data_IF_016998843545
#
_entry.id   IF_016998843545
#
_cell.length_a   1.000
_cell.length_b   1.000
_cell.length_c   1.000
_cell.angle_alpha   90.00
_cell.angle_beta   90.00
_cell.angle_gamma   90.00
#
_symmetry.space_group_name_H-M   'P 1'
#
loop_
_entity.id
_entity.type
_entity.pdbx_description
1 polymer ?
#
# COMPACT_ATOMS: atom_id res chain seq x y z
N UNK A 1 7.52 24.76 -29.61
CA UNK A 1 8.82 24.21 -28.45
C UNK A 1 8.27 22.79 -28.05
N UNK A 2 8.78 21.12 -28.54
CA UNK A 2 9.95 21.00 -28.11
C UNK A 2 9.57 20.27 -26.94
N UNK A 3 10.46 19.27 -27.11
CA UNK A 3 10.16 18.33 -25.22
C UNK A 3 10.72 18.86 -24.23
N UNK A 4 9.80 19.60 -23.73
CA UNK A 4 10.35 19.59 -21.59
C UNK A 4 10.50 18.11 -21.36
N UNK A 5 11.81 17.96 -20.74
CA UNK A 5 12.25 17.25 -20.48
C UNK A 5 11.69 16.71 -19.18
N UNK A 6 10.75 15.51 -18.95
CA UNK A 6 9.78 15.24 -18.09
C UNK A 6 10.19 15.14 -16.73
N UNK A 7 11.53 14.52 -16.66
CA UNK A 7 12.40 14.07 -15.59
C UNK A 7 13.31 14.53 -15.78
N UNK A 8 14.10 14.44 -14.55
CA UNK A 8 15.53 15.14 -14.61
C UNK A 8 16.96 14.01 -14.97
N UNK A 9 17.89 14.44 -15.02
CA UNK A 9 18.85 13.64 -15.75
C UNK A 9 19.65 12.64 -14.82
N UNK A 10 19.23 13.28 -12.98
CA UNK A 10 19.81 12.83 -12.08
C UNK A 10 19.82 13.89 -10.91
N UNK A 11 20.07 13.40 -9.69
CA UNK A 11 20.01 13.87 -8.67
C UNK A 11 20.93 15.27 -8.24
N UNK A 12 20.50 15.99 -7.40
CA UNK A 12 21.52 17.96 -7.20
C UNK A 12 21.37 18.14 -5.81
N UNK A 13 22.20 18.11 -4.84
CA UNK A 13 22.50 18.67 -3.41
C UNK A 13 22.78 19.51 -3.38
N UNK A 14 22.60 20.30 -2.69
CA UNK A 14 22.88 21.69 -2.34
C UNK A 14 23.14 21.70 -0.85
N UNK A 15 22.25 20.82 0.40
CA UNK A 15 22.30 21.00 2.01
C UNK A 15 22.41 19.95 2.51
N UNK A 16 22.61 19.60 3.55
CA UNK A 16 22.38 18.07 4.24
C UNK A 16 21.00 18.35 4.18
N UNK A 17 20.30 17.16 4.31
CA UNK A 17 18.85 16.60 4.92
C UNK A 17 18.48 16.38 6.23
N UNK A 18 17.33 17.31 6.68
CA UNK A 18 16.86 18.33 6.73
C UNK A 18 17.65 19.67 6.25
N UNK A 19 17.14 20.93 5.47
CA UNK A 19 18.22 21.77 5.32
C UNK A 19 17.89 22.77 6.29
N UNK A 20 18.30 23.87 5.82
CA UNK A 20 18.34 25.17 7.24
C UNK A 20 16.53 25.68 7.22
N UNK A 21 16.23 25.43 5.69
CA UNK A 21 14.66 25.88 5.43
C UNK A 21 13.79 25.13 6.15
N UNK A 22 14.12 24.00 5.95
CA UNK A 22 13.50 22.49 6.24
C UNK A 22 13.07 22.30 7.64
N UNK A 23 13.95 23.34 8.43
CA UNK A 23 13.34 23.15 10.27
C UNK A 23 12.31 23.58 10.84
N UNK A 24 11.33 22.47 10.77
CA UNK A 24 9.89 22.71 11.37
C UNK A 24 10.04 24.06 12.90
N UNK A 25 9.20 24.56 13.22
CA UNK A 25 8.65 25.67 14.13
C UNK A 25 7.93 24.44 14.83
N UNK A 26 7.50 24.74 16.21
CA UNK A 26 6.87 24.00 17.18
C UNK A 26 5.17 23.73 16.82
N UNK A 27 4.75 24.63 15.62
CA UNK A 27 3.29 24.29 15.86
C UNK A 27 2.69 22.86 15.17
N UNK A 28 3.06 22.29 14.64
CA UNK A 28 2.59 21.05 14.96
C UNK A 28 3.35 19.43 15.13
N UNK A 29 2.93 18.51 15.08
CA UNK A 29 3.24 17.34 15.92
C UNK A 29 4.65 16.52 14.66
N UNK A 30 5.61 17.50 14.30
CA UNK A 30 6.29 16.99 13.64
C UNK A 30 7.64 16.18 13.88
N UNK A 31 7.38 15.36 14.86
CA UNK A 31 7.72 13.90 14.99
C UNK A 31 8.13 12.40 14.17
N UNK A 32 7.36 12.98 12.96
CA UNK A 32 7.41 12.28 11.36
C UNK A 32 8.20 12.78 10.66
N UNK A 33 8.38 14.49 10.17
CA UNK A 33 8.37 15.21 9.69
C UNK A 33 9.80 14.76 8.87
N UNK A 34 10.45 14.13 7.63
CA UNK A 34 12.18 13.87 7.33
C UNK A 34 12.41 15.41 6.76
N UNK A 35 11.91 16.20 5.82
CA UNK A 35 11.60 17.48 5.42
C UNK A 35 10.68 17.99 4.62
N UNK A 36 10.62 19.75 4.14
CA UNK A 36 9.47 19.71 3.09
C UNK A 36 9.89 19.77 1.85
N UNK A 37 8.62 19.72 1.12
CA UNK A 37 8.78 19.37 -0.44
C UNK A 37 8.71 21.26 -0.84
N UNK A 38 9.32 21.15 -1.75
CA UNK A 38 9.31 22.14 -3.23
C UNK A 38 8.49 20.96 -4.35
N UNK A 39 7.08 20.71 -4.28
CA UNK A 39 6.46 20.13 -5.58
C UNK A 39 6.22 20.60 -6.33
N UNK A 40 6.37 22.51 -7.12
CA UNK A 40 6.20 22.61 -8.08
C UNK A 40 7.27 22.77 -9.03
N UNK A 41 8.38 22.59 -8.16
CA UNK A 41 9.86 21.97 -9.14
C UNK A 41 10.01 20.68 -9.08
N UNK A 42 9.43 19.77 -8.25
CA UNK A 42 9.45 18.58 -8.55
C UNK A 42 8.78 17.97 -10.45
N UNK A 43 9.56 16.82 -10.53
CA UNK A 43 9.48 16.25 -11.88
C UNK A 43 9.62 14.99 -11.89
N UNK A 44 8.87 14.19 -12.53
CA UNK A 44 9.15 12.77 -12.89
C UNK A 44 9.27 11.80 -11.47
N UNK A 45 10.31 11.61 -11.60
CA UNK A 45 11.34 10.48 -10.49
C UNK A 45 11.61 11.61 -9.53
N UNK A 46 11.92 12.79 -9.48
CA UNK A 46 12.65 13.55 -8.66
C UNK A 46 12.21 14.48 -7.58
N UNK A 47 12.17 14.41 -6.44
CA UNK A 47 11.73 15.15 -5.41
C UNK A 47 12.33 16.59 -4.84
N UNK A 48 11.96 17.69 -4.93
CA UNK A 48 12.79 18.96 -4.83
C UNK A 48 12.50 19.13 -3.71
N UNK A 49 13.33 19.37 -2.14
CA UNK A 49 13.00 20.07 -1.08
C UNK A 49 12.96 21.48 -1.36
N UNK A 50 12.87 22.37 -0.09
CA UNK A 50 12.71 23.74 -0.05
C UNK A 50 14.27 24.31 -0.27
N UNK A 51 14.82 23.48 0.36
CA UNK A 51 16.08 23.60 0.49
C UNK A 51 17.05 23.70 -0.63
N UNK A 52 16.34 23.11 -1.90
CA UNK A 52 16.93 23.18 -3.47
C UNK A 52 17.27 21.91 -3.58
N UNK A 53 17.29 21.10 -2.92
CA UNK A 53 17.85 19.35 -2.59
C UNK A 53 16.90 18.60 -3.97
N UNK A 54 17.74 18.13 -5.24
CA UNK A 54 16.92 17.33 -5.53
C UNK A 54 17.34 16.08 -5.54
N UNK A 55 16.64 15.12 -5.53
CA UNK A 55 16.74 13.50 -4.68
C UNK A 55 15.78 12.61 -5.48
N UNK A 56 16.20 11.60 -6.25
CA UNK A 56 15.98 10.48 -6.92
C UNK A 56 14.42 9.75 -5.68
N UNK A 57 13.26 9.67 -6.00
CA UNK A 57 12.26 8.91 -4.90
C UNK A 57 12.14 7.53 -5.36
N UNK A 58 12.42 6.60 -4.43
CA UNK A 58 12.08 5.61 -4.59
C UNK A 58 11.58 5.11 -3.69
N UNK A 59 10.76 6.02 -2.81
CA UNK A 59 9.75 6.12 -2.22
C UNK A 59 8.33 7.02 -2.10
N UNK A 60 7.87 7.28 -2.85
CA UNK A 60 6.57 8.03 -3.70
C UNK A 60 5.80 8.47 -2.95
N UNK A 61 5.82 9.00 -1.86
CA UNK A 61 5.06 9.39 -0.94
C UNK A 61 4.23 8.22 -0.47
N UNK A 62 5.01 7.07 0.17
CA UNK A 62 4.70 5.92 0.68
C UNK A 62 3.95 5.39 -0.13
N UNK A 63 4.33 5.06 -1.81
CA UNK A 63 3.90 3.86 -3.15
C UNK A 63 2.49 4.57 -3.35
N UNK A 64 2.81 6.37 -3.17
CA UNK A 64 1.07 6.72 -4.05
C UNK A 64 1.24 7.64 -5.09
N UNK A 65 2.11 7.93 -5.59
CA UNK A 65 2.57 9.22 -6.81
C UNK A 65 2.76 7.78 -7.71
N UNK A 66 1.77 7.40 -8.85
CA UNK A 66 1.83 6.62 -9.57
C UNK A 66 2.58 6.69 -11.11
N UNK A 67 2.87 7.93 -11.69
CA UNK A 67 3.07 8.89 -12.88
C UNK A 67 4.22 9.53 -12.28
N UNK A 68 4.60 9.38 -11.23
CA UNK A 68 5.93 10.84 -11.25
C UNK A 68 5.14 11.95 -10.74
N UNK A 69 6.19 13.45 -10.21
CA UNK A 69 5.58 14.35 -9.72
C UNK A 69 5.45 15.29 -11.23
N UNK A 70 3.79 16.32 -11.33
CA UNK A 70 4.10 17.24 -12.14
C UNK A 70 3.70 16.50 -13.69
N UNK A 71 3.53 15.59 -13.97
CA UNK A 71 3.21 14.70 -14.79
C UNK A 71 2.34 15.28 -16.10
N UNK A 72 2.86 15.78 -17.44
CA UNK A 72 2.16 16.80 -18.17
C UNK A 72 0.97 16.30 -18.22
N UNK A 73 0.47 15.15 -18.53
CA UNK A 73 -0.79 14.71 -19.24
C UNK A 73 -1.84 15.11 -17.82
N UNK A 74 -1.70 15.21 -16.33
CA UNK A 74 -2.00 15.84 -15.31
C UNK A 74 -2.17 17.25 -15.14
N UNK A 75 -1.10 17.88 -15.67
CA UNK A 75 -1.16 19.20 -15.70
C UNK A 75 -1.86 20.08 -16.72
N UNK A 76 -2.11 19.40 -18.05
CA UNK A 76 -3.22 19.61 -19.40
C UNK A 76 -4.24 19.21 -18.78
N UNK A 77 -4.65 18.25 -17.72
CA UNK A 77 -5.93 18.07 -17.23
C UNK A 77 -6.42 18.94 -16.58
N UNK A 78 -5.35 19.75 -15.29
CA UNK A 78 -5.54 20.77 -14.72
C UNK A 78 -6.08 21.82 -15.27
N UNK A 79 -5.32 22.13 -16.57
CA UNK A 79 -5.41 23.55 -17.06
C UNK A 79 -6.73 23.30 -18.03
N UNK A 80 -7.46 22.30 -18.09
CA UNK A 80 -8.34 22.42 -18.79
C UNK A 80 -9.66 22.81 -18.26
N UNK A 81 -10.13 24.25 -18.69
CA UNK A 81 -11.27 25.04 -18.05
C UNK A 81 -12.62 24.11 -18.33
N UNK A 82 -13.00 22.84 -18.87
CA UNK A 82 -14.49 22.18 -18.57
C UNK A 82 -14.38 21.03 -17.56
N UNK A 83 -12.95 21.19 -16.70
CA UNK A 83 -12.62 20.37 -15.87
C UNK A 83 -12.80 21.16 -14.29
N UNK A 84 -13.19 22.91 -14.43
CA UNK A 84 -12.81 23.21 -13.41
C UNK A 84 -13.94 22.65 -12.12
N UNK A 85 -15.14 22.94 -12.29
CA UNK A 85 -16.26 22.54 -11.68
C UNK A 85 -16.46 20.98 -11.03
N UNK A 86 -15.31 19.71 -11.33
CA UNK A 86 -15.15 18.94 -10.41
C UNK A 86 -13.63 19.05 -9.67
N UNK A 87 -13.16 20.44 -9.83
CA UNK A 87 -12.39 20.46 -8.31
C UNK A 87 -13.20 21.35 -7.42
N UNK A 88 -14.06 22.33 -7.61
CA UNK A 88 -14.31 23.30 -7.26
C UNK A 88 -16.32 22.86 -6.24
N UNK A 89 -16.91 21.89 -6.97
CA UNK A 89 -18.08 21.36 -6.53
C UNK A 89 -17.82 20.10 -5.81
N UNK A 90 -17.81 19.29 -4.73
CA UNK A 90 -16.90 18.27 -4.19
C UNK A 90 -19.01 18.03 -3.66
N UNK A 91 -19.33 16.72 -4.71
CA UNK A 91 -20.90 16.71 -4.36
C UNK A 91 -20.94 15.14 -3.13
N UNK A 92 -22.13 15.23 -2.91
CA UNK A 92 -22.28 14.27 -2.41
C UNK A 92 -22.84 12.41 -2.80
N UNK A 93 -21.90 12.03 -3.27
CA UNK A 93 -21.73 11.09 -4.08
C UNK A 93 -23.26 10.00 -3.97
N UNK A 94 -23.09 9.74 -3.18
CA UNK A 94 -24.25 8.82 -2.58
C UNK A 94 -25.62 9.07 -3.01
N UNK A 95 -26.01 10.43 -3.22
CA UNK A 95 -27.06 11.09 -3.23
C UNK A 95 -27.33 12.29 -4.70
N UNK A 96 -26.36 12.92 -4.95
CA UNK A 96 -26.03 13.62 -5.89
C UNK A 96 -25.24 13.27 -6.84
N UNK A 97 -24.92 12.30 -7.39
CA UNK A 97 -23.63 12.14 -8.21
C UNK A 97 -23.74 13.47 -9.40
N UNK A 98 -22.68 13.73 -10.07
CA UNK A 98 -22.31 14.72 -11.11
C UNK A 98 -23.03 13.42 -12.72
N UNK A 99 -23.67 14.34 -13.69
CA UNK A 99 -23.79 13.72 -14.97
C UNK A 99 -22.81 12.57 -15.49
N UNK A 100 -21.16 12.74 -15.02
CA UNK A 100 -20.92 12.10 -15.91
C UNK A 100 -19.73 10.93 -15.20
N UNK A 101 -20.87 10.67 -14.23
CA UNK A 101 -19.88 9.70 -12.63
C UNK A 101 -20.32 8.47 -13.44
N UNK A 102 -21.06 7.92 -13.88
CA UNK A 102 -21.22 6.58 -14.41
C UNK A 102 -19.61 6.26 -15.45
N UNK A 103 -19.91 7.35 -16.30
CA UNK A 103 -18.56 6.91 -17.61
C UNK A 103 -17.08 7.10 -17.10
N UNK A 104 -16.98 7.74 -15.93
CA UNK A 104 -15.85 8.05 -15.32
C UNK A 104 -15.23 7.14 -14.19
N UNK A 105 -16.62 6.51 -13.81
CA UNK A 105 -16.36 4.64 -13.02
C UNK A 105 -15.99 3.87 -14.00
N UNK A 106 -16.83 4.15 -15.16
CA UNK A 106 -16.10 2.87 -16.04
C UNK A 106 -15.06 3.37 -16.45
N UNK A 107 -14.50 4.14 -17.46
CA UNK A 107 -13.36 4.61 -17.61
C UNK A 107 -12.08 4.24 -17.00
N UNK A 108 -12.37 4.22 -15.90
CA UNK A 108 -11.16 4.36 -14.96
C UNK A 108 -11.57 3.21 -13.78
N UNK A 109 -12.06 2.95 -12.52
CA UNK A 109 -12.33 1.69 -11.86
C UNK A 109 -12.77 0.25 -12.29
N UNK A 110 -13.59 0.23 -13.10
CA UNK A 110 -14.41 -0.87 -14.02
C UNK A 110 -13.29 -1.30 -15.06
N UNK A 111 -12.87 -0.24 -15.74
CA UNK A 111 -11.91 -0.91 -16.95
C UNK A 111 -10.55 -1.84 -16.47
N UNK A 112 -10.45 -1.49 -15.01
CA UNK A 112 -9.27 -2.79 -14.38
C UNK A 112 -9.79 -3.72 -13.43
N UNK A 113 -11.22 -4.05 -13.93
CA UNK A 113 -11.72 -4.41 -12.65
C UNK A 113 -11.46 -5.70 -12.71
N UNK A 114 -11.29 -6.80 -11.11
CA UNK A 114 -11.01 -7.77 -10.99
C UNK A 114 -12.03 -8.86 -11.55
N UNK A 115 -11.55 -9.92 -12.12
CA UNK A 115 -12.30 -11.31 -12.65
C UNK A 115 -13.41 -11.47 -11.11
N UNK A 116 -14.89 -11.20 -11.56
CA UNK A 116 -15.86 -11.82 -11.06
C UNK A 116 -16.68 -10.37 -10.26
N UNK A 117 -15.43 -9.80 -10.23
CA UNK A 117 -16.35 -8.49 -9.71
C UNK A 117 -16.98 -7.47 -10.39
N UNK A 118 -17.83 -7.29 -11.12
CA UNK A 118 -18.63 -6.58 -11.96
C UNK A 118 -18.92 -5.36 -11.09
N UNK A 119 -19.24 -5.24 -9.85
CA UNK A 119 -19.41 -3.65 -8.78
C UNK A 119 -18.37 -3.30 -8.37
N UNK A 120 -18.28 -1.64 -8.40
CA UNK A 120 -17.38 -1.09 -7.55
C UNK A 120 -17.93 0.06 -6.62
N UNK A 121 -17.97 0.11 -5.48
CA UNK A 121 -17.97 1.29 -4.09
C UNK A 121 -16.78 2.52 -3.92
N UNK A 122 -16.60 3.24 -4.93
CA UNK A 122 -15.69 4.31 -4.35
C UNK A 122 -15.45 4.72 -2.48
N UNK A 123 -14.05 4.70 -2.35
CA UNK A 123 -14.08 5.22 -1.15
C UNK A 123 -12.76 6.69 -1.17
N UNK A 124 -12.46 7.36 0.22
CA UNK A 124 -12.02 8.42 0.00
C UNK A 124 -10.29 7.84 0.71
N UNK A 125 -9.99 6.71 1.20
CA UNK A 125 -8.69 6.49 1.56
C UNK A 125 -8.58 4.66 1.96
N UNK A 126 -7.28 4.07 2.07
CA UNK A 126 -7.55 2.45 2.22
C UNK A 126 -8.54 2.32 3.82
N UNK A 127 -8.10 3.37 4.70
CA UNK A 127 -8.93 2.83 5.52
C UNK A 127 -10.46 2.85 5.74
N UNK A 128 -10.63 3.59 4.83
CA UNK A 128 -12.16 3.57 4.95
C UNK A 128 -12.88 2.70 3.99
N UNK A 129 -11.86 2.25 3.01
CA UNK A 129 -12.29 0.98 1.93
C UNK A 129 -12.62 -0.05 3.34
N UNK A 130 -11.17 -0.30 3.81
CA UNK A 130 -11.07 -1.82 4.44
C UNK A 130 -12.64 -1.58 5.81
N UNK A 131 -12.73 -0.74 6.69
CA UNK A 131 -13.70 -0.34 7.38
C UNK A 131 -14.94 -1.00 7.14
N UNK A 132 -15.99 -0.18 5.61
CA UNK A 132 -16.92 -0.71 4.72
C UNK A 132 -16.76 -1.80 4.13
N UNK A 133 -15.84 -2.43 3.89
CA UNK A 133 -15.19 -3.93 3.52
C UNK A 133 -16.05 -4.53 4.67
N UNK A 134 -15.52 -4.54 5.91
CA UNK A 134 -15.67 -5.72 7.22
C UNK A 134 -17.36 -5.14 7.38
N UNK A 135 -17.60 -4.09 7.28
CA UNK A 135 -19.00 -4.00 7.76
C UNK A 135 -20.27 -4.69 6.62
N UNK A 136 -20.06 -4.54 5.54
CA UNK A 136 -20.01 -5.48 4.15
C UNK A 136 -20.49 -7.05 4.38
N UNK A 137 -19.29 -7.75 5.01
CA UNK A 137 -18.93 -8.44 5.20
C UNK A 137 -19.69 -9.41 6.53
N UNK A 138 -20.24 -8.34 7.22
CA UNK A 138 -20.78 -8.30 8.44
C UNK A 138 -22.18 -8.54 8.07
N UNK A 139 -22.69 -7.52 7.17
CA UNK A 139 -24.07 -7.33 6.59
C UNK A 139 -24.48 -8.57 5.93
N UNK A 140 -23.75 -8.85 4.68
CA UNK A 140 -23.72 -9.74 3.97
C UNK A 140 -24.10 -11.48 4.88
N UNK A 141 -23.29 -11.77 6.28
CA UNK A 141 -23.18 -12.74 6.96
C UNK A 141 -24.37 -12.88 7.54
N UNK A 142 -24.69 -12.02 8.28
CA UNK A 142 -26.11 -12.12 8.79
C UNK A 142 -27.44 -12.11 8.07
N UNK A 143 -27.46 -11.50 7.16
CA UNK A 143 -28.93 -11.54 5.94
C UNK A 143 -28.48 -13.11 4.96
N UNK A 144 -27.23 -13.61 5.18
CA UNK A 144 -27.04 -15.24 5.04
C UNK A 144 -27.79 -16.27 6.30
N UNK A 145 -27.53 -15.52 7.41
CA UNK A 145 -27.75 -16.44 8.66
C UNK A 145 -29.93 -15.97 8.47
N UNK A 146 -30.15 -14.71 8.11
CA UNK A 146 -31.53 -14.46 8.51
C UNK A 146 -32.53 -15.01 7.25
N UNK A 147 -31.87 -15.20 6.31
CA UNK A 147 -32.33 -15.83 4.91
C UNK A 147 -33.08 -14.45 4.12
N UNK A 148 -34.45 -15.03 3.84
CA UNK A 148 -35.92 -14.12 3.62
C UNK A 148 -36.33 -13.29 4.77
N UNK A 149 -36.41 -13.66 5.70
CA UNK A 149 -36.81 -12.79 7.15
C UNK A 149 -36.35 -11.80 7.18
N UNK A 150 -35.53 -10.85 7.11
CA UNK A 150 -35.35 -9.84 7.32
C UNK A 150 -34.68 -9.88 9.25
N UNK A 151 -34.22 -8.17 9.36
CA UNK A 151 -33.92 -7.65 10.64
C UNK A 151 -35.55 -8.06 11.52
N UNK A 152 -35.71 -8.21 12.92
CA UNK A 152 -36.31 -8.57 13.82
C UNK A 152 -36.38 -7.19 14.73
N UNK A 153 -37.55 -7.10 15.26
CA UNK A 153 -37.92 -5.62 15.70
C UNK A 153 -36.84 -5.72 17.02
N UNK A 154 -36.39 -6.72 17.61
CA UNK A 154 -34.77 -7.16 18.08
C UNK A 154 -33.78 -6.54 17.73
N UNK A 155 -33.54 -6.99 16.41
CA UNK A 155 -32.26 -6.39 15.76
C UNK A 155 -31.82 -5.07 15.89
N UNK A 156 -33.29 -4.75 15.74
CA UNK A 156 -33.74 -3.10 15.34
C UNK A 156 -33.63 -2.10 16.88
N UNK A 157 -33.60 -2.35 17.72
CA UNK A 157 -33.92 -2.08 19.38
C UNK A 157 -32.25 -2.27 19.67
N UNK A 158 -32.11 -3.53 19.80
CA UNK A 158 -30.56 -3.75 20.59
C UNK A 158 -28.97 -3.22 19.63
N UNK A 159 -29.43 -2.82 18.11
CA UNK A 159 -27.91 -1.97 17.84
C UNK A 159 -28.20 -0.77 17.97
N UNK A 160 -29.22 0.10 18.53
CA UNK A 160 -28.93 0.95 18.84
C UNK A 160 -28.46 1.35 19.85
N UNK A 161 -28.35 0.32 20.62
CA UNK A 161 -27.96 0.15 22.56
C UNK A 161 -26.44 -0.46 22.13
N UNK A 162 -25.70 -0.76 20.75
CA UNK A 162 -24.41 -1.37 20.69
C UNK A 162 -24.58 -2.91 21.09
N UNK A 163 -25.93 -3.31 21.01
CA UNK A 163 -26.49 -4.96 21.67
C UNK A 163 -26.42 -5.74 20.99
N UNK A 164 -26.20 -6.81 20.83
CA UNK A 164 -27.12 -8.36 20.27
C UNK A 164 -27.98 -8.19 20.69
N UNK A 165 -29.24 -9.19 19.99
CA UNK A 165 -28.44 -9.37 18.37
C UNK A 165 -28.59 -8.22 17.43
N UNK A 166 -28.73 -7.09 17.52
CA UNK A 166 -28.66 -6.03 16.15
C UNK A 166 -27.65 -5.63 16.15
N UNK A 167 -26.28 -5.85 17.16
CA UNK A 167 -25.03 -6.03 17.12
C UNK A 167 -24.24 -7.36 17.31
N UNK A 168 -23.75 -8.00 15.87
CA UNK A 168 -23.33 -9.24 16.40
C UNK A 168 -22.10 -9.29 16.75
N UNK A 169 -21.19 -10.37 17.24
CA UNK A 169 -20.04 -10.84 17.70
C UNK A 169 -19.23 -11.58 16.88
N UNK A 170 -19.30 -10.67 15.54
CA UNK A 170 -18.82 -11.03 14.08
C UNK A 170 -17.00 -11.10 14.17
N UNK A 171 -16.54 -11.82 13.83
CA UNK A 171 -14.85 -11.47 13.53
C UNK A 171 -14.42 -11.20 11.91
N UNK A 172 -13.05 -10.65 11.75
CA UNK A 172 -12.67 -10.68 10.71
C UNK A 172 -11.24 -11.67 10.72
N UNK A 173 -10.93 -12.36 10.39
CA UNK A 173 -9.40 -13.16 10.29
C UNK A 173 -8.81 -12.36 9.71
N UNK A 174 -7.53 -11.81 10.17
CA UNK A 174 -6.38 -11.22 9.90
C UNK A 174 -4.79 -12.02 9.94
N UNK A 175 -3.76 -11.18 9.46
CA UNK A 175 -2.36 -11.70 9.92
C UNK A 175 -1.36 -11.25 10.52
N UNK A 176 -0.43 -11.42 11.46
CA UNK A 176 0.75 -11.28 11.74
C UNK A 176 1.69 -10.38 10.85
N UNK A 177 2.13 -9.41 11.30
CA UNK A 177 2.37 -8.31 9.99
C UNK A 177 1.80 -7.35 9.22
N UNK A 178 0.35 -7.70 8.94
CA UNK A 178 -0.58 -7.00 8.58
C UNK A 178 -0.89 -5.37 8.62
N UNK A 179 -0.93 -4.46 7.39
CA UNK A 179 -1.20 -3.37 7.76
C UNK A 179 -2.10 -3.35 6.94
N UNK A 180 -3.87 -2.71 7.45
CA UNK A 180 -4.94 -2.35 7.04
C UNK A 180 -5.71 -1.19 7.34
N UNK A 181 -4.69 -0.45 8.39
CA UNK A 181 -5.25 1.09 8.53
C UNK A 181 -5.37 1.36 9.89
N UNK A 182 -5.33 2.67 10.12
CA UNK A 182 -5.67 3.45 11.43
C UNK A 182 -7.05 3.55 12.32
N UNK A 183 -8.19 3.59 11.78
CA UNK A 183 -9.40 3.45 12.32
C UNK A 183 -9.16 2.47 12.93
N UNK A 184 -10.27 1.97 13.87
CA UNK A 184 -10.17 1.04 15.12
C UNK A 184 -10.48 -0.54 14.45
N UNK A 185 -11.15 -0.90 13.24
CA UNK A 185 -11.57 -2.27 12.61
C UNK A 185 -10.49 -2.12 11.82
N UNK A 186 -10.05 -1.12 10.87
CA UNK A 186 -8.54 -1.31 10.53
C UNK A 186 -7.60 -1.92 11.37
N UNK A 187 -7.47 -1.37 12.56
CA UNK A 187 -6.26 -1.54 13.32
C UNK A 187 -6.55 -2.66 14.41
N UNK A 188 -7.43 -2.96 14.65
CA UNK A 188 -7.68 -4.54 14.62
C UNK A 188 -7.39 -5.40 13.92
N UNK A 189 -7.55 -5.63 13.14
CA UNK A 189 -6.57 -6.26 11.51
C UNK A 189 -5.31 -6.13 11.28
N UNK A 190 -5.09 -5.11 11.81
CA UNK A 190 -3.18 -4.61 11.46
C UNK A 190 -1.66 -4.73 12.56
N UNK A 191 -1.63 -5.83 12.19
CA UNK A 191 -0.21 -6.38 13.32
C UNK A 191 0.92 -6.38 12.70
N UNK A 192 1.47 -4.71 12.31
CA UNK A 192 3.03 -4.24 11.69
C UNK A 192 3.82 -3.99 12.85
N UNK A 193 3.43 -2.77 13.98
CA UNK A 193 4.35 -2.41 14.81
C UNK A 193 3.83 -1.93 15.85
N UNK A 194 4.56 -2.23 17.36
CA UNK A 194 3.87 -1.90 18.42
C UNK A 194 3.22 -0.62 18.90
N UNK A 195 3.95 0.39 18.20
CA UNK A 195 3.38 1.58 18.12
C UNK A 195 2.73 2.54 17.52
N UNK A 196 1.67 1.48 16.66
CA UNK A 196 0.36 1.87 15.80
C UNK A 196 -0.19 1.26 16.71
N UNK A 197 -0.45 0.26 17.63
CA UNK A 197 -1.82 -0.19 18.32
C UNK A 197 -1.56 -0.03 19.76
N UNK A 198 -0.28 0.28 20.31
CA UNK A 198 -0.08 0.53 21.92
C UNK A 198 -0.97 1.54 22.13
N UNK A 199 -1.92 1.81 23.12
CA UNK A 199 -3.16 2.56 23.90
C UNK A 199 -3.94 2.51 23.35
N UNK A 200 -4.68 1.94 22.73
CA UNK A 200 -5.39 2.20 21.69
C UNK A 200 -6.54 0.66 22.06
N UNK A 201 -7.73 1.33 22.25
CA UNK A 201 -8.73 -0.59 22.13
C UNK A 201 -8.71 -1.04 21.11
N UNK A 202 -8.96 -2.56 21.48
CA UNK A 202 -9.07 -3.88 19.76
C UNK A 202 -9.99 -3.96 20.21
N UNK A 203 -10.36 -5.28 18.81
CA UNK A 203 -11.61 -5.99 18.93
C UNK A 203 -10.73 -7.46 18.85
N UNK A 204 -11.10 -8.09 20.01
CA UNK A 204 -11.13 -9.50 20.61
C UNK A 204 -11.51 -10.37 18.91
N UNK A 205 -10.57 -10.55 17.74
CA UNK A 205 -11.02 -10.85 16.62
C UNK A 205 -9.46 -11.64 15.89
N UNK A 206 -9.43 -12.76 15.15
CA UNK A 206 -8.56 -13.96 14.89
C UNK A 206 -7.47 -13.37 14.39
N UNK A 207 -5.73 -14.18 14.48
CA UNK A 207 -4.88 -13.43 14.00
C UNK A 207 -4.30 -14.71 13.85
N UNK A 208 -3.80 -14.91 12.52
CA UNK A 208 -3.37 -16.04 12.32
C UNK A 208 -1.64 -15.82 11.63
N UNK A 209 -0.92 -16.45 11.88
CA UNK A 209 0.57 -16.71 11.02
C UNK A 209 0.68 -16.19 9.56
N UNK A 210 1.20 -15.16 9.12
CA UNK A 210 1.84 -15.22 7.98
C UNK A 210 3.20 -15.91 7.52
N UNK A 211 3.26 -16.98 6.28
CA UNK A 211 4.52 -17.09 6.01
C UNK A 211 5.75 -16.51 6.23
N UNK A 212 6.83 -16.95 6.94
CA UNK A 212 8.26 -16.41 6.65
C UNK A 212 9.01 -16.99 5.92
N UNK A 213 8.93 -16.67 4.61
CA UNK A 213 10.23 -17.73 3.75
C UNK A 213 11.18 -17.40 4.12
N UNK A 214 12.47 -18.08 3.82
CA UNK A 214 13.97 -18.26 3.90
C UNK A 214 14.52 -18.44 2.12
N UNK A 215 15.29 -17.30 2.32
CA UNK A 215 16.27 -17.08 1.06
C UNK A 215 17.70 -18.04 0.85
N UNK A 216 17.99 -17.99 -0.54
CA UNK A 216 17.46 -18.35 -1.44
C UNK A 216 16.15 -19.20 -1.74
N UNK A 217 15.07 -18.36 -2.54
CA UNK A 217 13.93 -19.27 -2.45
C UNK A 217 14.35 -20.98 -3.12
N UNK A 218 15.33 -21.10 -4.08
CA UNK A 218 15.96 -22.15 -4.71
C UNK A 218 16.51 -23.44 -3.62
N UNK A 219 16.97 -22.56 -2.22
CA UNK A 219 17.57 -23.43 -1.18
C UNK A 219 16.79 -24.30 -0.08
N UNK A 220 15.62 -23.70 0.02
CA UNK A 220 14.28 -23.51 1.03
C UNK A 220 12.87 -24.12 0.59
N UNK A 221 13.08 -24.35 -0.87
CA UNK A 221 11.63 -24.77 -1.21
C UNK A 221 10.50 -25.51 -0.46
N UNK A 222 11.23 -26.54 0.17
CA UNK A 222 10.97 -27.76 0.81
C UNK A 222 9.99 -27.14 2.48
N UNK A 223 11.09 -26.28 3.04
CA UNK A 223 10.87 -25.41 4.20
C UNK A 223 9.96 -24.29 4.13
N UNK A 224 9.71 -24.18 2.80
CA UNK A 224 8.72 -22.81 2.42
C UNK A 224 7.49 -23.20 2.10
N UNK A 225 7.27 -24.65 1.63
CA UNK A 225 5.99 -25.38 1.35
C UNK A 225 5.62 -26.03 2.59
N UNK A 226 6.24 -26.14 3.71
CA UNK A 226 5.62 -26.49 5.20
C UNK A 226 5.33 -25.49 5.60
N UNK A 227 6.00 -23.99 5.91
CA UNK A 227 5.76 -23.04 6.52
C UNK A 227 4.58 -22.58 5.72
N UNK A 228 3.98 -22.46 4.75
CA UNK A 228 2.96 -21.79 4.20
C UNK A 228 1.76 -22.95 4.20
N UNK A 229 2.18 -24.73 4.18
CA UNK A 229 0.79 -25.03 4.87
C UNK A 229 0.27 -25.13 6.05
N UNK A 230 2.04 -25.24 6.95
CA UNK A 230 1.00 -24.71 8.87
C UNK A 230 0.54 -23.20 8.79
N UNK A 231 0.98 -22.26 7.75
CA UNK A 231 0.40 -20.96 8.46
C UNK A 231 -1.30 -20.86 7.34
N UNK A 232 -1.40 -22.34 6.66
CA UNK A 232 -3.37 -22.71 6.19
C UNK A 232 -3.60 -23.34 6.92
N UNK A 233 -3.38 -24.26 7.44
CA UNK A 233 -3.93 -25.08 9.05
C UNK A 233 -4.15 -24.33 10.03
N UNK A 234 -3.41 -23.56 10.69
CA UNK A 234 -4.11 -22.55 12.06
C UNK A 234 -4.83 -21.43 11.06
N UNK A 235 -5.02 -21.26 9.82
CA UNK A 235 -6.33 -20.32 9.52
C UNK A 235 -7.68 -21.06 9.90
N UNK A 236 -7.49 -22.15 9.09
CA UNK A 236 -9.06 -23.29 9.24
C UNK A 236 -9.42 -23.49 10.71
N UNK A 237 -8.47 -23.69 11.58
CA UNK A 237 -8.34 -24.00 12.80
C UNK A 237 -8.55 -22.52 13.69
N UNK A 238 -8.16 -22.11 13.28
CA UNK A 238 -8.82 -20.22 13.82
C UNK A 238 -10.40 -20.06 13.42
N UNK A 239 -10.94 -20.52 12.34
CA UNK A 239 -11.60 -20.29 11.59
C UNK A 239 -12.97 -21.12 12.72
N UNK A 240 -12.47 -22.44 13.04
CA UNK A 240 -13.27 -23.48 13.73
C UNK A 240 -13.51 -22.86 15.19
N UNK A 241 -12.30 -22.78 15.68
CA UNK A 241 -11.91 -22.32 17.14
C UNK A 241 -12.61 -20.91 17.23
N UNK A 242 -13.03 -19.86 16.75
CA UNK A 242 -14.21 -18.77 16.35
C UNK A 242 -15.03 -18.94 16.50
N UNK A 243 -15.82 -19.82 15.67
CA UNK A 243 -17.12 -20.52 15.45
C UNK A 243 -17.42 -20.89 16.69
N UNK A 244 -16.70 -21.62 17.56
CA UNK A 244 -17.03 -22.44 18.83
C UNK A 244 -17.23 -21.43 20.40
N UNK A 245 -17.02 -20.71 19.70
CA UNK A 245 -16.55 -19.54 20.71
C UNK A 245 -17.26 -18.17 21.01
N UNK A 246 -18.54 -18.53 19.44
CA UNK A 246 -19.98 -17.67 19.40
C UNK A 246 -19.22 -16.66 18.66
N UNK A 247 -18.06 -16.42 18.23
CA UNK A 247 -17.55 -15.69 17.36
C UNK A 247 -17.16 -15.55 15.48
N UNK A 248 -18.44 -16.30 15.10
CA UNK A 248 -17.53 -16.97 13.97
C UNK A 248 -16.91 -15.86 13.09
N UNK A 249 -15.90 -16.21 12.00
CA UNK A 249 -15.49 -15.84 11.07
C UNK A 249 -16.32 -14.94 9.92
N UNK A 250 -16.67 -14.03 10.01
CA UNK A 250 -17.23 -13.65 8.83
C UNK A 250 -16.60 -13.31 7.23
N UNK A 251 -15.19 -12.81 7.09
CA UNK A 251 -14.33 -12.87 6.47
C UNK A 251 -12.93 -13.24 6.72
N UNK A 252 -12.15 -13.31 5.94
CA UNK A 252 -10.16 -12.65 5.67
C UNK A 252 -10.16 -11.64 4.92
N UNK A 253 -9.37 -10.87 6.18
CA UNK A 253 -8.16 -9.58 5.09
C UNK A 253 -6.91 -10.10 5.26
N UNK A 254 -6.41 -9.88 3.84
CA UNK A 254 -4.68 -10.50 4.01
C UNK A 254 -4.25 -9.55 2.44
N UNK A 255 -2.82 -9.06 2.81
CA UNK A 255 -1.93 -8.35 1.84
C UNK A 255 -1.70 -9.27 0.69
N UNK A 256 -1.33 -9.27 -0.68
CA UNK A 256 -0.59 -10.26 -1.49
C UNK A 256 1.41 -9.81 -1.43
N UNK A 257 1.58 -9.08 -0.47
CA UNK A 257 2.76 -9.01 -0.16
C UNK A 257 2.60 -8.03 1.09
N UNK A 258 2.78 -8.79 2.21
CA UNK A 258 2.58 -6.95 3.26
C UNK A 258 3.85 -6.09 3.52
N UNK A 259 2.88 -5.16 3.38
CA UNK A 259 4.22 -3.54 3.28
C UNK A 259 4.92 -3.50 4.10
N UNK A 260 3.86 -2.90 5.40
CA UNK A 260 4.46 -1.70 6.81
C UNK A 260 5.51 -2.97 7.30
N UNK A 261 4.66 -4.58 7.80
CA UNK A 261 5.35 -5.41 8.25
C UNK A 261 6.80 -6.03 7.64
N UNK A 262 7.56 -5.36 6.94
CA UNK A 262 8.34 -5.72 6.51
C UNK A 262 8.35 -6.27 4.85
N UNK A 263 7.98 -6.04 4.13
CA UNK A 263 8.05 -6.91 2.62
C UNK A 263 7.76 -8.72 2.56
N UNK A 264 6.76 -8.86 3.42
CA UNK A 264 6.66 -10.33 3.03
C UNK A 264 6.13 -11.01 2.34
N UNK A 265 6.50 -11.88 1.52
CA UNK A 265 5.81 -12.20 -0.15
C UNK A 265 5.56 -13.65 1.04
N UNK A 266 4.44 -14.41 -0.08
CA UNK A 266 4.09 -15.83 -0.41
C UNK A 266 4.01 -15.89 -1.24
N UNK A 267 4.00 -17.52 -1.81
CA UNK A 267 3.32 -17.68 -2.85
C UNK A 267 2.30 -17.62 -3.61
N UNK A 268 2.07 -17.62 -4.78
CA UNK A 268 1.14 -17.84 -5.51
C UNK A 268 -0.01 -19.27 -4.82
N UNK A 269 0.47 -20.15 -4.68
CA UNK A 269 -0.23 -21.17 -4.45
C UNK A 269 -0.83 -20.76 -2.69
N UNK A 270 -0.08 -20.45 -1.80
CA UNK A 270 -0.93 -20.40 -0.49
C UNK A 270 -2.15 -19.55 -1.03
N UNK A 271 -1.53 -17.96 -1.71
CA UNK A 271 -3.04 -17.64 -2.10
C UNK A 271 -4.35 -18.23 -2.50
N UNK A 272 -4.39 -19.12 -3.12
CA UNK A 272 -4.98 -20.11 -3.70
C UNK A 272 -5.51 -20.50 -3.12
N UNK A 273 -4.96 -21.32 -2.25
CA UNK A 273 -5.26 -22.59 -1.08
C UNK A 273 -6.23 -21.53 0.05
N UNK A 274 -5.95 -20.17 0.16
CA UNK A 274 -6.29 -19.53 1.18
C UNK A 274 -7.69 -18.71 0.53
N UNK A 275 -7.43 -18.72 -0.46
CA UNK A 275 -8.93 -18.50 -1.45
C UNK A 275 -10.22 -19.48 -1.42
N UNK A 276 -9.54 -20.73 -1.38
CA UNK A 276 -10.44 -21.97 -1.38
C UNK A 276 -10.77 -21.69 -0.08
N UNK A 277 -10.25 -22.06 1.45
CA UNK A 277 -10.57 -21.51 2.43
C UNK A 277 -11.83 -20.92 2.74
N UNK A 278 -12.24 -19.63 1.98
CA UNK A 278 -12.72 -18.24 2.24
C UNK A 278 -14.16 -18.37 1.38
N UNK A 279 -14.72 -19.40 0.25
CA UNK A 279 -15.56 -19.66 -0.65
C UNK A 279 -17.17 -18.76 -0.39
N UNK A 280 -17.68 -17.97 0.58
CA UNK A 280 -18.98 -17.65 0.18
C UNK A 280 -19.50 -15.59 0.34
N UNK A 281 -20.04 -15.45 -0.09
CA UNK A 281 -20.11 -13.75 -0.98
C UNK A 281 -21.37 -13.06 -0.60
N UNK A 282 -21.68 -11.30 -0.69
CA UNK A 282 -21.18 -10.23 -0.61
C UNK A 282 -22.10 -9.05 -0.84
N UNK A 283 -22.33 -7.77 0.05
CA UNK A 283 -22.87 -6.58 -0.06
C UNK A 283 -22.51 -5.51 0.89
N UNK A 284 -22.63 -3.75 0.10
CA UNK A 284 -21.84 -2.35 0.92
C UNK A 284 -22.57 -1.43 0.83
N UNK A 285 -22.75 -0.83 1.54
CA UNK A 285 -23.00 0.95 1.07
C UNK A 285 -22.26 2.16 2.08
N UNK A 286 -21.95 3.57 1.70
CA UNK A 286 -21.36 4.87 2.87
C UNK A 286 -22.30 5.76 1.80
N UNK A 287 -22.04 7.07 2.65
CA UNK A 287 -22.47 8.74 2.35
C UNK A 287 -21.85 8.97 1.32
N UNK A 288 -20.03 9.59 1.33
CA UNK A 288 -19.21 10.30 0.45
C UNK A 288 -18.91 9.67 -0.89
N UNK A 289 -18.86 8.13 -0.55
CA UNK A 289 -18.50 7.04 -2.01
C UNK A 289 -17.25 8.03 -2.46
N UNK A 290 -16.18 8.47 -1.74
CA UNK A 290 -14.76 8.87 -2.52
C UNK A 290 -15.02 10.51 -2.47
N UNK A 291 -14.63 10.84 -4.43
CA UNK A 291 -14.30 12.06 -4.61
C UNK A 291 -14.00 12.13 -6.45
N UNK A 292 -15.07 12.65 -7.18
CA UNK A 292 -14.71 12.94 -8.36
C UNK A 292 -13.30 13.15 -9.30
N UNK A 293 -13.22 13.71 -8.44
CA UNK A 293 -11.57 14.71 -9.08
C UNK A 293 -10.57 13.60 -9.33
N UNK A 294 -10.69 12.46 -7.75
CA UNK A 294 -9.58 11.61 -7.93
C UNK A 294 -9.88 10.54 -8.87
N UNK A 295 -11.58 10.17 -9.44
CA UNK A 295 -11.73 9.24 -10.58
C UNK A 295 -10.90 9.93 -12.32
N UNK A 296 -11.35 11.03 -12.30
CA UNK A 296 -10.99 11.98 -13.44
C UNK A 296 -9.50 12.16 -13.70
N UNK A 297 -8.37 12.26 -12.35
CA UNK A 297 -6.88 11.91 -12.61
C UNK A 297 -6.71 10.52 -12.81
N UNK A 298 -7.25 9.81 -11.99
CA UNK A 298 -7.53 8.27 -12.50
C UNK A 298 -7.27 7.51 -13.70
N UNK A 299 -8.92 8.08 -14.50
CA UNK A 299 -8.62 7.77 -16.04
C UNK A 299 -7.65 8.28 -16.89
N UNK A 300 -6.90 9.36 -16.38
CA UNK A 300 -5.91 10.07 -17.43
C UNK A 300 -4.32 9.24 -16.81
N UNK A 301 -4.07 8.67 -15.21
CA UNK A 301 -3.21 7.41 -14.99
C UNK A 301 -3.43 6.64 -15.75
N UNK A 302 -4.82 5.94 -16.00
CA UNK A 302 -5.07 4.33 -16.64
C UNK A 302 -4.59 4.71 -18.06
N UNK A 303 -4.67 6.10 -18.95
CA UNK A 303 -4.46 6.36 -20.17
C UNK A 303 -3.19 6.36 -20.11
N UNK A 304 -2.27 6.60 -19.42
CA UNK A 304 -1.12 7.00 -19.27
C UNK A 304 -0.47 5.59 -19.38
N UNK A 305 -0.90 4.57 -18.52
CA UNK A 305 -0.27 3.38 -18.05
C UNK A 305 -0.38 2.17 -19.49
N UNK A 306 -1.40 2.58 -20.35
CA UNK A 306 -1.37 1.60 -21.42
C UNK A 306 -1.20 2.45 -22.33
N UNK A 307 -0.67 3.70 -23.08
CA UNK A 307 -0.52 4.32 -23.81
C UNK A 307 0.95 4.28 -23.87
N UNK A 308 1.75 3.76 -22.83
CA UNK A 308 3.32 4.40 -22.46
C UNK A 308 3.78 3.03 -21.55
N UNK A 309 2.89 1.96 -21.73
CA UNK A 309 3.34 0.51 -21.86
C UNK A 309 3.69 -0.01 -20.06
N UNK A 310 3.52 1.16 -19.55
CA UNK A 310 4.09 0.66 -17.78
C UNK A 310 4.29 0.03 -17.58
N UNK A 311 3.54 -1.29 -17.46
CA UNK A 311 3.33 -2.38 -17.06
C UNK A 311 4.93 -3.53 -17.67
N UNK A 312 5.19 -2.84 -18.65
CA UNK A 312 6.09 -3.66 -19.03
C UNK A 312 7.50 -3.16 -18.99
N UNK A 313 7.66 -1.72 -18.65
CA UNK A 313 8.66 -1.13 -18.16
C UNK A 313 8.70 -1.47 -16.62
N UNK A 314 7.57 -1.70 -15.31
CA UNK A 314 7.88 -1.82 -14.32
C UNK A 314 8.54 -3.59 -13.92
N UNK A 315 7.98 -4.27 -15.13
CA UNK A 315 8.78 -5.47 -14.95
C UNK A 315 10.32 -5.76 -15.87
N UNK A 316 10.77 -4.26 -16.34
CA UNK A 316 11.70 -4.31 -17.07
C UNK A 316 12.91 -3.90 -15.76
N UNK A 317 12.55 -2.73 -15.21
CA UNK A 317 13.12 -1.98 -14.13
C UNK A 317 13.50 -2.92 -13.26
N UNK A 318 12.28 -3.54 -12.85
CA UNK A 318 11.72 -4.62 -11.93
C UNK A 318 12.99 -5.38 -11.74
N UNK A 319 13.34 -6.29 -13.08
CA UNK A 319 14.01 -7.08 -13.08
C UNK A 319 15.89 -6.43 -13.00
N UNK A 320 16.43 -5.68 -13.55
CA UNK A 320 17.21 -5.06 -13.39
C UNK A 320 17.35 -4.46 -11.61
N UNK A 321 16.41 -4.05 -11.27
CA UNK A 321 16.76 -3.39 -9.60
C UNK A 321 17.08 -5.05 -9.27
N UNK A 322 16.29 -6.05 -9.10
CA UNK A 322 16.42 -7.51 -8.62
C UNK A 322 17.33 -8.12 -8.90
N UNK A 323 17.98 -7.89 -9.69
CA UNK A 323 19.62 -8.65 -10.35
C UNK A 323 20.46 -7.64 -9.18
N UNK A 324 20.80 -6.02 -9.28
CA UNK A 324 21.66 -5.45 -8.59
C UNK A 324 21.49 -5.54 -7.41
N UNK A 325 20.39 -5.80 -6.43
CA UNK A 325 20.01 -6.19 -4.95
C UNK A 325 20.71 -7.84 -5.06
N UNK A 326 20.70 -8.63 -5.34
CA UNK A 326 21.53 -9.98 -5.44
C UNK A 326 23.10 -9.58 -5.50
N UNK A 327 23.39 -8.50 -6.66
CA UNK A 327 24.95 -8.39 -6.59
C UNK A 327 25.60 -8.20 -5.32
N UNK A 328 24.62 -6.94 -5.50
CA UNK A 328 24.77 -6.24 -3.67
C UNK A 328 24.67 -7.15 -2.33
N UNK A 329 23.80 -8.42 -2.45
CA UNK A 329 23.64 -9.19 -1.18
C UNK A 329 25.04 -9.82 -1.45
N UNK A 330 25.57 -10.32 -2.60
CA UNK A 330 26.58 -11.52 -2.85
C UNK A 330 28.02 -10.33 -2.16
N UNK A 331 28.25 -9.26 -2.98
CA UNK A 331 28.98 -8.11 -2.22
C UNK A 331 29.53 -7.71 -0.90
N UNK A 332 28.33 -8.02 -0.13
CA UNK A 332 27.91 -7.22 1.63
C UNK A 332 27.19 -8.14 2.02
N UNK A 333 27.48 -9.58 2.10
CA UNK A 333 26.64 -10.59 3.03
C UNK A 333 26.73 -10.42 4.64
N UNK A 334 27.70 -9.58 4.92
CA UNK A 334 27.51 -9.62 6.42
C UNK A 334 26.89 -8.31 6.44
N UNK A 335 26.61 -7.48 5.93
CA UNK A 335 25.75 -6.28 6.01
C UNK A 335 23.88 -6.78 5.43
N UNK A 336 23.61 -7.44 4.34
CA UNK A 336 22.90 -7.43 3.24
C UNK A 336 22.31 -8.89 3.37
N UNK A 337 21.20 -8.98 3.20
CA UNK A 337 20.41 -10.60 3.39
C UNK A 337 19.02 -10.08 2.33
N UNK A 338 18.38 -11.64 2.52
CA UNK A 338 16.68 -11.60 1.88
C UNK A 338 16.36 -10.51 1.08
N UNK A 339 17.56 -10.56 -0.39
CA UNK A 339 16.91 -9.46 -1.10
C UNK A 339 15.38 -10.26 -1.59
N UNK A 340 14.44 -9.27 -2.13
CA UNK A 340 13.18 -9.77 -2.66
C UNK A 340 12.35 -8.96 -3.53
N UNK A 341 11.52 -9.02 -4.53
CA UNK A 341 10.35 -8.57 -5.08
C UNK A 341 9.55 -8.82 -6.11
N UNK A 342 9.16 -8.08 -6.79
CA UNK A 342 8.24 -8.59 -7.70
C UNK A 342 7.82 -6.93 -8.85
N UNK A 343 8.38 -7.16 -9.77
CA UNK A 343 8.31 -5.82 -10.26
C UNK A 343 8.96 -4.77 -9.80
N UNK A 344 8.81 -3.42 -9.72
CA UNK A 344 9.83 -2.30 -8.87
C UNK A 344 9.54 -2.92 -7.30
N UNK A 345 8.14 -3.76 -6.94
CA UNK A 345 8.46 -3.83 -5.37
C UNK A 345 9.01 -4.49 -4.72
N UNK A 346 10.04 -3.99 -4.68
CA UNK A 346 11.58 -4.86 -4.08
C UNK A 346 11.93 -4.16 -2.47
N UNK A 347 12.03 -5.41 -1.44
CA UNK A 347 13.01 -4.99 -0.48
C UNK A 347 14.38 -5.70 -0.10
N UNK A 348 15.10 -5.43 0.68
CA UNK A 348 16.44 -5.84 1.32
C UNK A 348 16.29 -6.13 2.42
N UNK A 349 17.20 -7.16 3.54
CA UNK A 349 16.85 -6.67 5.04
C UNK A 349 18.53 -6.38 5.23
N UNK A 350 18.81 -5.09 6.46
CA UNK A 350 19.90 -4.69 6.55
C UNK A 350 20.26 -5.97 7.91
N UNK A 351 21.47 -6.02 8.42
CA UNK A 351 21.77 -6.71 9.30
C UNK A 351 20.96 -6.29 10.54
N UNK A 352 21.02 -5.33 11.01
CA UNK A 352 20.45 -4.91 12.18
C UNK A 352 19.28 -3.10 11.41
N UNK A 353 18.70 -2.47 12.14
CA UNK A 353 17.67 -1.85 12.54
C UNK A 353 18.39 -0.33 12.43
N UNK A 354 19.53 0.19 13.34
CA UNK A 354 20.66 1.01 13.49
C UNK A 354 21.17 1.47 11.73
N UNK A 355 21.59 0.44 11.78
CA UNK A 355 22.54 0.35 10.38
C UNK A 355 22.00 0.66 9.41
N UNK A 356 20.66 -0.06 9.23
CA UNK A 356 19.40 0.81 8.30
C UNK A 356 18.80 2.43 8.18
N UNK A 357 19.09 2.35 9.30
CA UNK A 357 18.57 4.07 9.27
C UNK A 357 19.85 4.73 8.73
N UNK A 358 21.21 4.53 9.37
CA UNK A 358 22.38 4.97 8.73
C UNK A 358 22.57 4.91 7.32
N UNK A 359 22.05 3.61 6.82
CA UNK A 359 22.47 3.72 5.37
C UNK A 359 21.14 4.78 4.45
N UNK A 360 20.06 4.64 4.96
CA UNK A 360 18.64 5.20 4.57
C UNK A 360 18.91 6.68 4.58
N UNK A 361 19.54 7.03 6.08
CA UNK A 361 20.04 8.62 5.77
C UNK A 361 21.32 9.16 4.87
N UNK A 362 22.16 8.10 4.97
CA UNK A 362 23.53 8.64 4.07
C UNK A 362 22.99 8.74 2.73
N UNK A 363 21.81 7.98 2.02
CA UNK A 363 21.74 6.87 0.98
C UNK A 363 21.22 8.67 0.43
N UNK A 364 20.13 9.27 1.10
CA UNK A 364 19.36 10.20 0.91
C UNK A 364 20.52 11.36 0.90
N UNK A 365 21.26 12.10 2.16
CA UNK A 365 22.23 13.04 1.61
C UNK A 365 22.94 12.91 0.61
N UNK A 366 23.27 11.70 -0.25
CA UNK A 366 24.29 11.38 -1.43
C UNK A 366 22.62 11.80 -2.52
N UNK A 367 21.56 12.00 -2.59
CA UNK A 367 20.31 12.28 -3.15
C UNK A 367 19.23 11.02 -4.01
N UNK A 368 19.27 10.08 -2.92
CA UNK A 368 18.12 9.02 -3.26
C UNK A 368 17.22 8.32 -2.37
N UNK A 369 16.06 9.07 -1.72
CA UNK A 369 14.84 8.60 -0.86
C UNK A 369 14.47 7.63 -0.77
N UNK A 370 14.92 6.43 0.36
CA UNK A 370 14.45 4.91 0.46
C UNK A 370 13.39 4.85 1.38
N UNK A 371 12.56 3.73 1.01
CA UNK A 371 11.58 3.76 2.45
C UNK A 371 11.99 2.88 3.67
N UNK A 372 11.90 2.44 4.89
CA UNK A 372 12.62 1.83 5.72
C UNK A 372 10.86 0.99 5.85
N UNK A 373 10.82 -0.24 5.89
CA UNK A 373 9.78 -1.51 6.51
C UNK A 373 10.35 -2.07 7.37
N UNK A 374 9.60 -3.14 8.27
CA UNK A 374 9.60 -3.80 9.71
C UNK A 374 10.45 -3.20 10.60
N UNK A 375 10.99 -4.67 11.15
CA UNK A 375 12.53 -3.40 11.70
C UNK A 375 13.45 -3.25 11.17
N UNK A 376 14.27 -3.76 10.46
CA UNK A 376 15.46 -3.60 10.02
C UNK A 376 15.55 -3.50 8.36
N UNK A 377 14.47 -3.86 7.17
CA UNK A 377 14.62 -4.08 5.48
C UNK A 377 14.26 -2.25 5.29
N UNK A 378 15.32 -2.68 4.19
CA UNK A 378 14.99 -1.28 3.39
C UNK A 378 13.89 -1.69 2.10
N UNK A 379 12.87 -0.73 1.36
CA UNK A 379 12.01 -0.91 0.53
C UNK A 379 12.45 -0.06 -0.71
N UNK A 380 11.86 -0.21 -1.88
CA UNK A 380 11.50 0.20 -3.02
C UNK A 380 10.15 0.19 -3.77
N UNK A 381 9.80 1.81 -3.57
CA UNK A 381 8.62 1.41 -4.02
C UNK A 381 8.18 3.22 -5.41
N UNK A 382 9.71 2.93 -6.27
CA UNK A 382 9.31 3.93 -7.07
C UNK A 382 8.29 3.93 -8.13
N UNK A 383 8.25 5.10 -8.51
CA UNK A 383 6.62 5.12 -9.53
C UNK A 383 6.90 4.42 -10.89
N UNK A 384 5.76 4.15 -12.10
CA UNK A 384 5.52 3.04 -12.77
C UNK A 384 6.27 3.73 -13.84
N UNK A 385 6.75 5.26 -14.07
CA UNK A 385 7.64 5.51 -15.30
C UNK A 385 9.42 5.31 -15.01
N UNK A 386 9.25 4.48 -13.74
CA UNK A 386 11.17 3.88 -13.51
C UNK A 386 11.83 3.55 -14.21
N UNK A 387 12.36 3.98 -15.20
CA UNK A 387 13.29 3.18 -16.11
C UNK A 387 14.39 2.85 -15.74
N UNK A 388 14.99 2.01 -16.20
CA UNK A 388 16.25 0.90 -15.96
C UNK A 388 17.48 1.74 -15.31
N UNK A 389 17.19 3.19 -16.17
CA UNK A 389 19.36 3.82 -16.19
C UNK A 389 18.62 4.76 -14.54
N UNK A 390 17.68 4.74 -13.79
CA UNK A 390 17.08 5.24 -12.70
C UNK A 390 18.07 4.04 -11.52
N UNK A 391 17.57 2.45 -12.29
CA UNK A 391 18.11 1.81 -11.31
C UNK A 391 19.51 1.30 -11.01
N UNK A 392 20.39 2.07 -12.24
CA UNK A 392 21.69 1.90 -12.34
C UNK A 392 22.23 3.40 -11.55
N UNK A 393 21.25 4.55 -11.93
CA UNK A 393 21.59 5.80 -11.20
C UNK A 393 21.69 5.33 -9.48
N UNK A 394 20.41 4.55 -9.20
CA UNK A 394 20.55 3.87 -7.60
C UNK A 394 21.63 3.16 -7.08
N UNK A 395 22.05 1.95 -8.18
CA UNK A 395 22.48 0.71 -7.61
C UNK A 395 24.14 1.70 -7.44
N UNK A 396 24.78 2.07 -8.08
CA UNK A 396 26.05 2.86 -8.02
C UNK A 396 25.75 4.31 -6.67
N UNK A 397 25.28 4.66 -6.33
CA UNK A 397 24.99 5.51 -5.30
C UNK A 397 25.15 4.09 -4.11
N UNK A 398 23.96 3.66 -3.84
CA UNK A 398 24.17 2.56 -2.79
C UNK A 398 25.14 1.85 -2.60
N UNK A 399 25.91 1.44 -3.62
CA UNK A 399 26.95 0.75 -3.66
C UNK A 399 28.12 1.32 -2.93
N UNK A 400 28.52 2.66 -2.96
CA UNK A 400 28.87 4.14 -2.49
C UNK A 400 28.55 4.09 -1.20
N UNK A 401 27.54 4.15 -0.72
CA UNK A 401 26.78 4.06 0.45
C UNK A 401 27.46 2.55 1.43
N UNK A 402 26.90 1.24 0.99
CA UNK A 402 27.02 -0.08 1.57
C UNK A 402 28.73 0.16 1.66
N UNK A 403 29.92 0.64 0.94
CA UNK A 403 31.21 0.74 1.00
C UNK A 403 32.03 1.47 2.57
N UNK A 404 30.89 2.36 3.19
CA UNK A 404 31.39 2.96 4.08
C UNK A 404 30.71 1.97 5.25
N UNK A 405 29.99 1.13 5.07
CA UNK A 405 29.16 -0.09 6.99
C UNK A 405 30.18 -1.70 6.20
N UNK A 406 31.56 -2.28 5.70
CA UNK A 406 32.12 -3.17 5.63
C UNK A 406 32.57 -3.24 6.52
#
# INVERSE_FOLDING_TARGET
>A
KTHVEFDYDGPSMKTSVPGPRSQVTHTQNVGAVNFFCNYDDSRGNYLVDVDGNRMLDLYTQISSIPIGYNHPALLKLMANPNNLSTFVNRPALGILPPENFPDKVTESLLSVAPSGMSRVQTMSCGSCSNENAFKSIFIWYRNKERGLSGPTAEDLSSCMLNQAPGCPDLSILSFTGAFHGRTMGCLATTHSKAIHKLDVPSLDWPIAPFPRLQYPLEEFSRENEQEEARCLEEVEDLIVKWRQKGKPVAGIVIEPIQSEGGDNHATADFFRKLRIIAQKPYRIFNTWMGDPSKNLFLAEVLNVIRRENLLEEVARSGKALMNGLYELQAQYPGLLSRARGQGTFCAIDVRDAETRERITLQTRDKGVILGGCGEKSIRFRPALIFKEYHVHLFLNIFNDVLAQHK
#
